data_IF_422237754995
#
_entry.id   IF_422237754995
#
_cell.length_a   1.000
_cell.length_b   1.000
_cell.length_c   1.000
_cell.angle_alpha   90.00
_cell.angle_beta   90.00
_cell.angle_gamma   90.00
#
_symmetry.space_group_name_H-M   'P 1'
#
loop_
_entity.id
_entity.type
_entity.pdbx_description
1 polymer ?
#
# COMPACT_ATOMS: atom_id res chain seq x y z
N UNK A 1 -26.17 -8.85 15.89
CA UNK A 1 -26.41 -10.14 16.51
C UNK A 1 -26.97 -10.87 15.48
N UNK A 2 -26.08 -12.19 15.17
CA UNK A 2 -26.95 -12.94 13.94
C UNK A 2 -27.76 -13.77 14.56
N UNK A 3 -29.06 -13.52 14.54
CA UNK A 3 -30.34 -14.39 15.20
C UNK A 3 -30.87 -15.30 14.29
N UNK A 4 -30.50 -15.50 13.36
CA UNK A 4 -31.22 -16.84 12.73
C UNK A 4 -30.47 -17.77 12.29
N UNK A 5 -30.33 -19.08 12.18
CA UNK A 5 -29.46 -19.94 11.82
C UNK A 5 -28.70 -20.35 10.51
N UNK A 6 -29.18 -19.59 10.05
CA UNK A 6 -28.46 -19.36 8.32
C UNK A 6 -27.66 -18.47 8.18
N UNK A 7 -28.02 -17.65 9.31
CA UNK A 7 -26.47 -16.45 9.58
C UNK A 7 -25.39 -16.30 9.77
N UNK A 8 -24.99 -17.73 10.57
CA UNK A 8 -23.63 -17.89 10.92
C UNK A 8 -23.06 -18.78 9.59
N UNK A 9 -23.18 -19.94 8.91
CA UNK A 9 -22.40 -20.04 7.38
C UNK A 9 -22.22 -18.91 6.99
N UNK A 10 -23.34 -18.03 6.45
CA UNK A 10 -22.57 -16.82 5.85
C UNK A 10 -22.02 -15.56 5.96
N UNK A 11 -21.81 -15.44 7.40
CA UNK A 11 -21.41 -14.88 8.22
C UNK A 11 -19.54 -15.36 8.62
N UNK A 12 -19.46 -16.51 8.11
CA UNK A 12 -18.44 -17.81 7.83
C UNK A 12 -17.54 -17.25 6.44
N UNK A 13 -18.67 -17.35 5.84
CA UNK A 13 -18.22 -17.52 4.21
C UNK A 13 -17.68 -15.80 3.52
N UNK A 14 -18.77 -14.72 4.20
CA UNK A 14 -17.85 -13.68 4.50
C UNK A 14 -16.95 -12.99 4.87
N UNK A 15 -16.79 -13.64 6.20
CA UNK A 15 -15.40 -13.57 6.55
C UNK A 15 -14.33 -14.85 6.42
N UNK A 16 -14.27 -15.53 5.94
CA UNK A 16 -13.21 -16.50 4.73
C UNK A 16 -12.94 -15.63 3.57
N UNK A 17 -14.19 -15.13 3.14
CA UNK A 17 -13.42 -14.35 2.07
C UNK A 17 -13.08 -12.58 2.10
N UNK A 18 -13.36 -12.11 3.28
CA UNK A 18 -12.76 -10.49 3.07
C UNK A 18 -11.59 -10.74 4.30
N UNK A 19 -11.63 -11.72 5.29
CA UNK A 19 -10.89 -11.44 6.17
C UNK A 19 -9.07 -11.08 5.85
N UNK A 20 -8.71 -12.34 4.60
CA UNK A 20 -7.79 -12.50 4.07
C UNK A 20 -6.94 -10.78 3.61
N UNK A 21 -7.40 -10.00 2.85
CA UNK A 21 -7.55 -8.42 2.58
C UNK A 21 -7.42 -7.44 3.74
N UNK A 22 -8.50 -7.95 4.72
CA UNK A 22 -8.99 -6.81 5.46
C UNK A 22 -8.13 -7.05 6.82
N UNK A 23 -8.05 -7.88 7.41
CA UNK A 23 -6.83 -8.50 8.34
C UNK A 23 -5.86 -8.01 9.30
N UNK A 24 -5.13 -6.94 8.20
CA UNK A 24 -4.15 -6.08 8.75
C UNK A 24 -4.56 -5.03 9.46
N UNK A 25 -5.77 -4.19 8.47
CA UNK A 25 -6.40 -3.68 9.00
C UNK A 25 -7.33 -3.48 10.25
N UNK A 26 -8.03 -4.16 10.42
CA UNK A 26 -8.60 -5.06 11.33
C UNK A 26 -7.53 -4.60 13.30
N UNK A 27 -6.41 -5.68 12.71
CA UNK A 27 -5.53 -5.67 13.61
C UNK A 27 -4.93 -4.48 13.70
N UNK A 28 -4.77 -3.36 12.78
CA UNK A 28 -4.09 -1.82 13.34
C UNK A 28 -4.96 -1.24 14.05
N UNK A 29 -7.12 -1.19 13.78
CA UNK A 29 -7.74 -0.82 14.43
C UNK A 29 -7.78 -1.41 15.75
N UNK A 30 -7.85 -2.96 16.00
CA UNK A 30 -7.71 -3.16 17.56
C UNK A 30 -6.46 -2.57 18.12
N UNK A 31 -5.45 -2.81 17.71
CA UNK A 31 -4.04 -2.18 18.83
C UNK A 31 -4.35 -0.44 18.61
N UNK A 32 -4.49 -0.02 17.28
CA UNK A 32 -4.98 1.97 18.17
C UNK A 32 -5.90 2.11 18.95
N UNK A 33 -7.21 1.13 19.34
CA UNK A 33 -7.57 1.49 19.99
C UNK A 33 -7.52 1.15 21.36
N UNK A 34 -6.40 0.16 21.86
CA UNK A 34 -6.02 -0.20 22.95
C UNK A 34 -4.81 0.90 23.17
N UNK A 35 -4.17 1.05 22.59
CA UNK A 35 -3.39 2.12 22.79
C UNK A 35 -3.88 3.64 23.28
N UNK A 36 -4.66 3.96 22.32
CA UNK A 36 -6.07 5.48 22.52
C UNK A 36 -6.92 4.95 23.93
N UNK A 37 -6.81 3.75 25.12
CA UNK A 37 -8.01 3.24 25.85
C UNK A 37 -7.18 3.43 26.75
N UNK A 38 -5.89 2.66 26.52
CA UNK A 38 -4.77 2.47 27.88
C UNK A 38 -3.48 3.79 28.05
N UNK A 39 -3.86 5.17 27.30
CA UNK A 39 -2.98 6.19 26.89
C UNK A 39 -1.30 5.57 27.05
N UNK A 40 -0.80 3.99 26.43
CA UNK A 40 0.52 3.55 26.72
C UNK A 40 1.09 2.89 25.55
N UNK A 41 2.16 2.86 25.26
CA UNK A 41 2.69 1.96 23.97
C UNK A 41 3.02 0.98 24.54
N UNK A 42 3.10 0.95 26.34
CA UNK A 42 2.88 -0.64 26.58
C UNK A 42 2.31 -1.68 26.41
N UNK A 43 3.06 -2.76 25.74
CA UNK A 43 2.12 -3.91 25.37
C UNK A 43 1.25 -4.58 26.41
N UNK A 44 1.66 -4.66 27.64
CA UNK A 44 1.41 -5.78 28.40
C UNK A 44 -0.07 -4.45 29.37
N UNK A 45 0.28 -3.30 28.80
CA UNK A 45 -1.22 -2.89 29.47
C UNK A 45 -2.28 -3.01 28.45
N UNK A 46 -2.27 -3.75 27.06
CA UNK A 46 -3.01 -3.62 25.74
C UNK A 46 -3.74 -4.98 26.05
N UNK A 47 -3.51 -6.50 27.19
CA UNK A 47 -3.79 -7.26 27.60
C UNK A 47 -5.26 -7.29 27.65
N UNK A 48 -5.60 -6.45 28.39
CA UNK A 48 -7.01 -6.52 29.18
C UNK A 48 -8.36 -5.94 27.84
N UNK A 49 -7.43 -5.30 27.02
CA UNK A 49 -8.37 -4.38 25.48
C UNK A 49 -8.03 -4.61 24.67
N UNK A 50 -8.39 -5.98 24.19
CA UNK A 50 -8.72 -6.55 23.10
C UNK A 50 -9.86 -6.54 22.37
N UNK A 51 -9.98 -6.55 20.69
CA UNK A 51 -11.24 -6.76 20.22
C UNK A 51 -12.02 -7.71 20.49
N UNK A 52 -13.69 -7.38 20.85
CA UNK A 52 -14.67 -7.88 21.04
C UNK A 52 -14.71 -9.40 20.03
N UNK A 53 -14.78 -9.37 19.03
CA UNK A 53 -14.17 -10.19 18.25
C UNK A 53 -13.18 -11.35 18.07
N UNK A 54 -12.06 -11.01 19.51
CA UNK A 54 -11.14 -12.10 19.76
C UNK A 54 -11.14 -12.73 20.80
N UNK A 55 -10.98 -14.15 20.99
CA UNK A 55 -10.49 -14.23 22.28
C UNK A 55 -9.63 -13.70 23.23
N UNK A 56 -9.42 -13.79 24.38
CA UNK A 56 -9.07 -13.17 25.03
C UNK A 56 -7.56 -13.25 25.02
N UNK A 57 -7.31 -14.93 25.27
CA UNK A 57 -6.14 -15.36 25.49
C UNK A 57 -5.63 -15.53 24.08
N UNK A 58 -6.01 -15.08 23.00
CA UNK A 58 -5.78 -14.97 21.50
C UNK A 58 -5.10 -13.44 21.68
N UNK A 59 -5.69 -12.76 22.16
CA UNK A 59 -4.87 -11.25 22.32
C UNK A 59 -3.59 -11.14 22.63
N UNK A 60 -3.83 -11.78 24.32
CA UNK A 60 -2.45 -11.72 24.75
C UNK A 60 -1.36 -12.47 24.32
N UNK A 61 -1.81 -13.45 23.59
CA UNK A 61 -0.64 -14.33 23.28
C UNK A 61 0.52 -13.14 22.10
N UNK A 62 -1.08 -12.58 21.20
CA UNK A 62 -0.10 -11.18 20.48
C UNK A 62 0.40 -10.29 21.10
N UNK A 63 -0.38 -9.69 22.24
CA UNK A 63 0.66 -8.55 23.11
C UNK A 63 1.79 -9.22 23.44
N UNK A 64 2.10 -10.29 24.06
CA UNK A 64 3.48 -11.49 24.50
C UNK A 64 4.29 -11.49 22.99
N UNK A 65 3.82 -11.87 22.15
CA UNK A 65 4.43 -11.70 20.45
C UNK A 65 4.90 -10.66 20.19
N UNK A 66 4.41 -9.23 20.31
CA UNK A 66 5.00 -8.20 19.87
C UNK A 66 5.36 -7.54 20.97
N UNK A 67 5.25 -8.00 22.03
CA UNK A 67 6.33 -7.35 23.37
C UNK A 67 7.81 -8.07 23.09
N UNK A 68 7.86 -8.99 22.31
CA UNK A 68 9.50 -9.88 21.90
C UNK A 68 10.01 -8.59 21.23
N UNK A 69 11.48 -8.81 21.82
CA UNK A 69 12.59 -7.63 21.07
C UNK A 69 12.80 -7.80 19.74
N UNK A 70 13.23 -9.11 19.48
CA UNK A 70 13.35 -9.37 17.48
C UNK A 70 11.89 -8.69 17.05
N UNK A 71 10.88 -8.77 17.22
CA UNK A 71 9.38 -8.33 17.08
C UNK A 71 9.93 -6.16 16.81
N UNK A 72 9.69 -5.97 18.26
CA UNK A 72 10.31 -4.52 18.17
C UNK A 72 10.93 -4.00 17.33
N UNK A 73 12.22 -4.34 17.52
CA UNK A 73 13.21 -4.11 16.40
C UNK A 73 12.72 -4.37 14.95
N UNK A 74 12.19 -5.02 14.41
CA UNK A 74 11.77 -5.58 13.23
C UNK A 74 11.18 -4.14 13.04
N UNK A 75 9.81 -3.99 14.04
CA UNK A 75 8.73 -2.98 14.05
C UNK A 75 9.48 -1.64 13.66
N UNK A 76 10.18 -1.03 14.92
CA UNK A 76 11.18 0.02 15.04
C UNK A 76 12.37 0.58 13.62
N UNK A 77 12.41 -0.68 12.91
CA UNK A 77 13.23 -0.09 11.97
C UNK A 77 12.37 -0.43 10.32
N UNK A 78 11.53 -1.15 10.56
CA UNK A 78 10.49 -0.78 9.52
C UNK A 78 10.18 0.87 9.77
N UNK A 79 10.04 1.83 10.71
CA UNK A 79 9.16 2.68 11.04
C UNK A 79 10.38 3.82 10.41
N UNK A 80 11.72 3.35 11.21
CA UNK A 80 12.78 4.12 10.57
C UNK A 80 13.42 4.25 8.85
N UNK A 81 12.38 3.04 8.15
CA UNK A 81 12.45 3.49 6.88
C UNK A 81 11.59 4.09 6.18
N UNK A 82 10.37 3.98 6.87
CA UNK A 82 9.45 4.90 6.61
C UNK A 82 9.76 6.30 6.55
N UNK A 83 10.33 6.30 8.02
CA UNK A 83 10.49 7.76 8.23
C UNK A 83 11.78 8.34 7.46
N UNK A 84 13.01 7.22 6.70
CA UNK A 84 14.48 8.28 6.07
C UNK A 84 13.61 8.44 4.68
N UNK A 85 12.48 7.88 4.05
CA UNK A 85 12.26 8.17 2.57
C UNK A 85 10.57 8.87 2.55
N UNK A 86 10.00 9.64 3.22
CA UNK A 86 8.97 10.12 3.67
C UNK A 86 8.20 10.63 1.79
N UNK A 87 8.75 11.07 0.91
CA UNK A 87 8.87 11.11 -0.64
C UNK A 87 8.62 9.86 -1.29
N UNK A 88 9.30 8.27 -0.25
CA UNK A 88 9.40 7.50 -1.54
C UNK A 88 7.96 6.51 -1.47
N UNK A 89 7.31 6.13 -2.72
CA UNK A 89 6.29 5.37 -2.85
C UNK A 89 4.93 6.45 -2.34
N UNK A 90 4.36 7.23 -2.09
CA UNK A 90 3.79 8.22 -2.84
C UNK A 90 3.24 8.29 -3.87
N UNK A 91 1.73 8.33 -3.82
CA UNK A 91 0.82 7.70 -5.09
C UNK A 91 -0.62 8.35 -4.65
N UNK A 92 -1.52 8.97 -5.52
CA UNK A 92 -2.17 9.26 -5.64
C UNK A 92 -3.76 8.52 -5.78
N UNK A 93 -3.69 7.27 -6.62
CA UNK A 93 -4.09 6.04 -6.50
C UNK A 93 -5.39 5.57 -6.06
N UNK A 94 -4.99 5.62 -4.31
CA UNK A 94 -5.84 5.08 -3.63
C UNK A 94 -5.41 3.57 -3.94
N UNK A 95 -7.09 3.08 -3.36
CA UNK A 95 -6.91 1.37 -3.41
C UNK A 95 -7.10 1.26 -5.06
N UNK A 96 -7.61 1.82 -5.89
CA UNK A 96 -7.48 1.18 -7.13
C UNK A 96 -6.30 0.97 -8.18
N UNK A 97 -6.78 0.02 -8.50
CA UNK A 97 -5.27 -0.66 -9.69
C UNK A 97 -4.98 0.33 -10.55
N UNK A 98 -3.85 0.06 -10.86
CA UNK A 98 -3.06 0.75 -11.95
C UNK A 98 -4.02 0.89 -13.24
N UNK A 99 -4.28 -0.98 -13.44
CA UNK A 99 -5.22 -2.07 -14.75
C UNK A 99 -6.39 -0.52 -14.75
N UNK A 100 -7.28 -0.48 -14.07
CA UNK A 100 -8.57 0.44 -13.91
C UNK A 100 -8.61 1.86 -14.33
N UNK A 101 -6.77 2.49 -13.60
CA UNK A 101 -6.71 3.60 -14.31
C UNK A 101 -6.67 3.57 -15.46
N UNK A 102 -5.46 2.51 -16.14
CA UNK A 102 -5.74 2.66 -17.57
C UNK A 102 -6.73 2.42 -18.13
N UNK A 103 -7.57 1.33 -17.83
CA UNK A 103 -8.79 1.32 -18.63
C UNK A 103 -9.69 2.57 -18.66
N UNK A 104 -9.66 3.44 -17.56
CA UNK A 104 -10.87 4.83 -17.18
C UNK A 104 -10.07 5.47 -18.46
N UNK A 105 -8.88 5.67 -18.59
CA UNK A 105 -8.08 6.82 -19.26
C UNK A 105 -7.96 5.91 -20.90
N UNK A 106 -8.28 4.71 -21.39
CA UNK A 106 -8.32 4.25 -22.39
C UNK A 106 -9.52 5.06 -22.62
N UNK A 107 -10.90 4.93 -22.33
CA UNK A 107 -11.99 5.38 -22.43
C UNK A 107 -12.13 6.78 -23.00
N UNK A 108 -11.34 7.40 -21.82
CA UNK A 108 -11.14 9.34 -21.84
C UNK A 108 -10.23 9.74 -23.05
N UNK A 109 -9.41 8.81 -23.72
CA UNK A 109 -8.75 9.28 -24.55
C UNK A 109 -9.16 8.89 -25.96
N UNK A 110 -10.37 7.76 -26.04
CA UNK A 110 -10.37 7.24 -27.49
C UNK A 110 -9.56 5.92 -27.64
N UNK A 111 -8.11 5.83 -27.08
CA UNK A 111 -6.67 5.48 -27.76
C UNK A 111 -6.26 4.47 -26.39
N UNK A 112 -5.50 3.37 -26.36
CA UNK A 112 -4.35 3.33 -25.34
C UNK A 112 -3.96 3.97 -25.08
N UNK A 113 -3.71 3.90 -23.79
CA UNK A 113 -2.98 5.29 -22.98
C UNK A 113 -1.60 4.46 -22.90
N UNK A 114 -0.55 5.68 -22.91
CA UNK A 114 0.69 5.16 -22.88
C UNK A 114 0.77 4.95 -21.05
N UNK A 115 2.38 3.94 -21.14
CA UNK A 115 2.63 3.89 -19.67
C UNK A 115 2.67 4.78 -18.99
N UNK A 116 3.86 5.94 -19.05
CA UNK A 116 3.99 7.27 -18.92
C UNK A 116 2.76 8.21 -18.18
N UNK A 117 1.44 8.44 -19.06
CA UNK A 117 0.37 8.88 -19.03
C UNK A 117 -0.90 8.62 -17.93
N UNK A 118 -0.28 6.84 -17.91
CA UNK A 118 -1.44 6.37 -16.60
C UNK A 118 -0.31 6.14 -15.04
N UNK A 119 1.40 7.01 -15.32
CA UNK A 119 1.93 7.01 -14.18
C UNK A 119 1.49 8.46 -13.93
N UNK A 120 1.25 9.38 -14.24
CA UNK A 120 0.76 10.41 -14.68
C UNK A 120 -0.70 11.23 -13.23
N UNK A 121 -1.03 10.14 -14.08
CA UNK A 121 -2.63 10.06 -13.04
C UNK A 121 -2.76 9.54 -12.03
N UNK A 122 -1.39 8.76 -11.49
CA UNK A 122 -1.36 8.26 -10.57
C UNK A 122 -0.38 8.84 -9.80
N UNK A 123 0.40 9.68 -10.23
CA UNK A 123 1.52 10.16 -9.11
C UNK A 123 1.66 11.82 -9.59
N UNK A 124 0.58 12.54 -10.27
CA UNK A 124 0.10 14.14 -10.02
C UNK A 124 -0.78 14.08 -9.15
N UNK A 125 -0.88 15.27 -8.23
CA UNK A 125 -1.59 16.08 -7.74
C UNK A 125 -3.10 16.18 -8.69
N UNK A 126 -4.42 15.98 -8.20
CA UNK A 126 -5.56 16.04 -8.48
C UNK A 126 -5.77 18.39 -9.23
N UNK A 127 -5.79 18.17 -10.16
CA UNK A 127 -6.18 19.74 -10.55
C UNK A 127 -4.72 20.73 -10.70
N UNK A 128 -3.41 19.97 -10.50
CA UNK A 128 -2.29 20.16 -11.37
C UNK A 128 -1.28 19.83 -11.88
N UNK A 129 -0.47 19.94 -13.15
CA UNK A 129 0.53 19.45 -12.80
C UNK A 129 1.67 18.50 -12.31
N UNK A 130 1.48 18.93 -10.84
CA UNK A 130 2.57 18.95 -10.10
C UNK A 130 2.69 17.03 -9.73
N UNK A 131 4.08 16.60 -9.66
CA UNK A 131 3.78 15.19 -9.29
C UNK A 131 3.88 15.54 -7.62
N UNK A 132 3.47 14.49 -6.86
CA UNK A 132 2.88 14.02 -5.34
C UNK A 132 4.50 14.17 -4.58
N UNK A 133 5.78 13.84 -5.48
CA UNK A 133 6.93 14.19 -4.61
C UNK A 133 7.83 14.19 -5.82
N UNK A 134 9.01 14.97 -5.09
CA UNK A 134 9.99 14.74 -6.10
C UNK A 134 10.46 13.40 -6.99
N UNK A 135 10.42 12.06 -5.86
CA UNK A 135 11.29 11.01 -6.31
C UNK A 135 9.95 10.61 -7.27
N UNK A 136 8.82 10.72 -7.67
CA UNK A 136 7.63 10.54 -8.45
C UNK A 136 8.24 11.12 -9.87
N UNK A 137 8.64 12.39 -10.09
CA UNK A 137 9.03 13.29 -10.86
C UNK A 137 10.72 13.17 -11.36
N UNK A 138 11.59 12.46 -10.44
CA UNK A 138 12.75 12.30 -10.96
C UNK A 138 12.83 10.75 -11.94
N UNK A 139 11.93 9.59 -11.10
CA UNK A 139 11.47 8.31 -12.07
C UNK A 139 10.94 8.67 -13.32
N UNK A 140 9.65 9.62 -13.40
CA UNK A 140 9.38 9.69 -15.03
C UNK A 140 10.73 10.63 -15.50
N UNK A 141 11.07 11.82 -15.60
CA UNK A 141 12.07 12.36 -16.17
C UNK A 141 13.34 11.54 -16.57
N UNK A 142 13.54 10.52 -15.50
CA UNK A 142 14.58 9.92 -16.21
C UNK A 142 14.27 8.80 -16.96
N UNK A 143 12.65 8.10 -16.66
CA UNK A 143 12.45 7.38 -17.35
C UNK A 143 11.70 8.00 -19.00
N UNK A 144 11.81 9.03 -19.43
CA UNK A 144 11.53 9.84 -20.63
C UNK A 144 12.94 10.24 -21.58
N UNK A 145 13.97 10.14 -20.65
CA UNK A 145 15.15 10.06 -21.26
C UNK A 145 15.67 8.94 -21.84
N UNK A 146 15.73 7.99 -20.43
CA UNK A 146 16.48 6.25 -21.11
C UNK A 146 15.29 6.43 -22.32
N UNK A 147 13.98 6.28 -22.27
CA UNK A 147 13.77 5.69 -23.71
C UNK A 147 13.94 6.83 -24.47
N UNK A 148 14.33 7.86 -25.00
CA UNK A 148 14.32 8.70 -25.78
C UNK A 148 15.93 8.19 -26.32
N UNK A 149 16.73 7.59 -25.03
CA UNK A 149 18.17 7.30 -25.53
C UNK A 149 18.31 6.28 -26.36
N UNK A 150 17.39 5.63 -25.90
CA UNK A 150 17.16 3.57 -26.38
C UNK A 150 16.65 3.84 -27.89
N UNK A 151 15.55 4.48 -27.62
CA UNK A 151 14.29 4.79 -29.12
C UNK A 151 14.94 5.89 -29.73
N UNK A 152 15.81 5.76 -30.83
CA UNK A 152 15.88 7.46 -31.63
C UNK A 152 14.55 7.17 -32.65
N UNK A 153 14.79 8.47 -33.40
CA UNK A 153 13.49 8.50 -34.21
C UNK A 153 13.30 7.66 -35.62
N UNK A 154 12.18 7.04 -35.33
CA UNK A 154 11.76 5.96 -36.52
C UNK A 154 11.94 4.65 -36.07
N UNK A 155 12.26 4.20 -34.97
CA UNK A 155 12.49 2.97 -34.54
C UNK A 155 10.76 2.86 -33.59
N UNK A 156 10.12 1.66 -33.61
CA UNK A 156 9.21 1.44 -33.14
C UNK A 156 9.34 1.61 -31.23
N UNK A 157 8.74 2.19 -30.48
CA UNK A 157 8.76 2.84 -29.22
C UNK A 157 8.09 1.25 -28.49
N UNK A 158 8.29 0.66 -27.68
CA UNK A 158 7.07 -0.05 -27.18
C UNK A 158 6.40 1.07 -25.69
N UNK A 159 5.24 0.53 -25.49
CA UNK A 159 4.61 1.37 -24.71
C UNK A 159 5.31 1.02 -22.85
N UNK A 160 5.91 0.24 -22.90
CA UNK A 160 6.70 0.11 -21.42
C UNK A 160 7.97 -0.93 -21.30
N UNK A 161 9.10 0.08 -21.63
CA UNK A 161 10.61 -0.66 -21.41
C UNK A 161 10.31 -1.58 -20.06
N UNK A 162 10.73 -2.24 -19.73
CA UNK A 162 10.46 -2.83 -18.07
C UNK A 162 11.71 -2.65 -17.51
N UNK A 163 13.20 -2.64 -18.26
CA UNK A 163 14.47 -2.29 -17.96
C UNK A 163 14.23 -0.62 -17.63
N UNK A 164 13.95 -0.07 -18.22
CA UNK A 164 14.03 1.10 -18.66
C UNK A 164 13.58 2.23 -17.21
N UNK A 165 12.36 1.57 -17.13
CA UNK A 165 11.83 1.41 -15.77
C UNK A 165 11.86 0.86 -14.84
N UNK A 166 13.11 0.08 -14.38
CA UNK A 166 13.92 -0.67 -13.73
C UNK A 166 14.93 0.25 -13.05
N UNK A 167 15.80 0.76 -14.49
CA UNK A 167 16.72 1.79 -14.04
C UNK A 167 16.05 2.68 -13.50
N UNK A 168 15.19 3.68 -14.02
CA UNK A 168 14.58 5.01 -13.52
C UNK A 168 13.87 4.90 -11.74
N UNK A 169 12.96 3.49 -12.03
CA UNK A 169 12.25 3.27 -10.32
C UNK A 169 13.56 3.34 -9.21
N UNK A 170 15.21 2.74 -9.49
CA UNK A 170 16.05 2.57 -8.84
C UNK A 170 16.05 0.86 -8.35
N UNK A 171 15.44 0.19 -9.04
CA UNK A 171 15.85 -1.14 -8.99
C UNK A 171 14.93 -2.32 -7.72
N UNK A 172 14.95 -3.17 -7.69
CA UNK A 172 14.00 -4.02 -6.53
C UNK A 172 14.86 -3.92 -5.20
N UNK A 173 15.02 -2.88 -4.48
CA UNK A 173 16.10 -2.54 -2.87
C UNK A 173 14.90 -3.13 -2.10
N UNK A 174 15.12 -5.03 -1.80
CA UNK A 174 14.60 -4.92 -0.95
C UNK A 174 15.00 -4.13 0.64
N UNK A 175 13.52 -3.57 0.96
CA UNK A 175 13.40 -2.72 2.29
C UNK A 175 13.52 -3.60 3.75
#
# INVERSE_FOLDING_TARGET
>A
MFTRPEDLPRARVVWESTAPTNFRNLMWEARDKAVKTTCSQDLTAWMDYGPVWMKRDYWEALCHRWATGPWQERSQAAKRNRAAHPEKNVHTSGSVSYATHSQKLCHELERTPTFHEVFDQTHKRKGTDDYVSESARTIAETYDRTMADRYVEGTPQPNLDPEAWVDAAGGTRKG
#
